data_IF_064393433863
#
_entry.id   IF_064393433863
#
_cell.length_a   1.000
_cell.length_b   1.000
_cell.length_c   1.000
_cell.angle_alpha   90.00
_cell.angle_beta   90.00
_cell.angle_gamma   90.00
#
_symmetry.space_group_name_H-M   'P 1'
#
loop_
_entity.id
_entity.type
_entity.pdbx_description
1 polymer ?
#
# COMPACT_ATOMS: atom_id res chain seq x y z
N UNK A 1 29.26 42.71 -25.71
CA UNK A 1 27.73 43.28 -25.88
C UNK A 1 26.59 42.83 -26.18
N UNK A 2 25.75 41.88 -25.16
CA UNK A 2 24.29 41.61 -25.26
C UNK A 2 23.30 41.35 -26.62
N UNK A 3 22.66 40.36 -26.71
CA UNK A 3 21.37 39.56 -27.26
C UNK A 3 20.61 39.72 -26.78
N UNK A 4 19.43 39.71 -26.72
CA UNK A 4 18.14 39.67 -27.91
C UNK A 4 17.02 39.94 -27.57
N UNK A 5 16.19 40.55 -28.31
CA UNK A 5 14.29 40.29 -27.84
C UNK A 5 13.59 40.96 -29.16
N UNK A 6 12.28 40.26 -29.72
CA UNK A 6 11.12 40.19 -28.51
C UNK A 6 10.47 39.17 -29.43
N UNK A 7 9.63 38.11 -28.73
CA UNK A 7 8.51 37.26 -29.40
C UNK A 7 7.53 38.04 -28.48
N UNK A 8 5.99 38.15 -29.08
CA UNK A 8 4.94 38.85 -28.81
C UNK A 8 4.74 38.08 -27.83
N UNK A 9 5.13 38.59 -26.21
CA UNK A 9 3.85 38.35 -24.63
C UNK A 9 2.73 37.78 -24.85
N UNK A 10 1.92 36.88 -25.05
CA UNK A 10 0.54 36.90 -24.32
C UNK A 10 0.49 35.94 -23.34
N UNK A 11 0.43 36.94 -22.08
CA UNK A 11 0.05 36.49 -20.11
C UNK A 11 -1.52 36.41 -19.97
N UNK A 12 -1.75 35.09 -20.36
CA UNK A 12 -2.87 35.05 -19.53
C UNK A 12 -2.97 33.79 -18.22
N UNK A 13 -3.08 34.06 -16.69
CA UNK A 13 -2.86 33.90 -15.81
C UNK A 13 -3.92 32.84 -15.36
N UNK A 14 -3.81 31.64 -15.11
CA UNK A 14 -4.73 30.82 -14.05
C UNK A 14 -3.53 29.79 -13.70
N UNK A 15 -2.96 29.91 -12.67
CA UNK A 15 -3.97 29.89 -11.45
C UNK A 15 -3.64 28.25 -10.64
N UNK A 16 -2.90 28.18 -9.38
CA UNK A 16 -3.12 27.04 -8.59
C UNK A 16 -1.79 26.48 -8.90
N UNK A 17 -0.74 26.51 -7.67
CA UNK A 17 -0.95 25.45 -7.08
C UNK A 17 0.19 24.35 -7.51
N UNK A 18 0.79 23.58 -6.90
CA UNK A 18 1.84 22.31 -7.05
C UNK A 18 1.04 21.66 -7.18
N UNK A 19 0.62 21.44 -9.06
CA UNK A 19 -0.46 20.29 -9.43
C UNK A 19 1.06 19.18 -9.78
N UNK A 20 0.82 18.64 -8.60
CA UNK A 20 1.89 16.94 -8.56
C UNK A 20 1.31 16.33 -9.73
N UNK A 21 1.49 15.79 -11.28
CA UNK A 21 1.79 15.36 -11.81
C UNK A 21 3.01 14.71 -11.88
N UNK A 22 2.19 13.57 -10.71
CA UNK A 22 2.97 12.10 -10.64
C UNK A 22 2.28 11.64 -11.64
N UNK A 23 3.18 11.48 -12.35
CA UNK A 23 3.30 10.05 -13.79
C UNK A 23 2.64 8.94 -12.72
N UNK A 24 1.06 8.79 -12.69
CA UNK A 24 -0.07 7.49 -12.10
C UNK A 24 -0.38 6.68 -13.26
N UNK A 25 0.73 6.78 -14.76
CA UNK A 25 0.46 5.16 -15.59
C UNK A 25 2.15 4.35 -15.08
N UNK A 26 2.35 4.90 -14.03
CA UNK A 26 3.27 3.33 -13.56
C UNK A 26 2.66 2.70 -12.04
N UNK A 27 1.22 2.71 -12.29
CA UNK A 27 0.32 1.98 -11.39
C UNK A 27 0.72 -0.09 -11.59
N UNK A 28 2.10 -0.07 -11.42
CA UNK A 28 2.07 -1.25 -11.67
C UNK A 28 1.41 -2.18 -10.32
N UNK A 29 1.19 -3.39 -10.87
CA UNK A 29 -0.27 -3.95 -10.34
C UNK A 29 -0.27 -3.75 -8.82
N UNK A 30 -1.21 -3.31 -8.33
CA UNK A 30 -1.99 -3.84 -6.73
C UNK A 30 -1.84 -5.01 -6.78
N UNK A 31 -1.66 -5.79 -6.44
CA UNK A 31 -1.35 -7.53 -5.99
C UNK A 31 -2.75 -7.73 -5.20
N UNK A 32 -4.34 -7.64 -6.42
CA UNK A 32 -5.30 -7.50 -5.87
C UNK A 32 -5.89 -8.93 -5.85
N UNK A 33 -5.84 -9.36 -4.55
CA UNK A 33 -6.09 -10.82 -3.77
C UNK A 33 -7.51 -10.82 -3.83
N UNK A 34 -7.58 -12.11 -4.74
CA UNK A 34 -9.53 -12.24 -4.67
C UNK A 34 -9.82 -12.61 -3.02
N UNK A 35 -11.28 -12.28 -3.14
CA UNK A 35 -11.72 -12.31 -1.77
C UNK A 35 -12.00 -14.09 -1.13
N UNK A 36 -11.85 -14.68 -2.01
CA UNK A 36 -11.32 -16.57 -1.93
C UNK A 36 -10.00 -16.85 -1.24
N UNK A 37 -8.92 -15.76 -1.74
CA UNK A 37 -7.86 -16.10 -0.89
C UNK A 37 -7.62 -16.42 0.37
N UNK A 38 -7.35 -17.21 0.71
CA UNK A 38 -7.04 -17.89 2.21
C UNK A 38 -5.82 -16.82 3.17
N UNK A 39 -6.34 -16.53 4.02
CA UNK A 39 -5.87 -15.08 5.20
C UNK A 39 -4.19 -15.82 5.08
N UNK A 40 -4.18 -17.32 5.35
CA UNK A 40 -2.61 -17.67 5.69
C UNK A 40 -1.84 -17.38 4.54
N UNK A 41 -2.38 -17.58 3.13
CA UNK A 41 -1.57 -16.96 2.29
C UNK A 41 -0.96 -15.52 2.15
N UNK A 42 -2.29 -14.79 2.36
CA UNK A 42 -2.29 -12.96 2.78
C UNK A 42 -1.08 -13.05 3.54
N UNK A 43 -1.09 -13.78 4.75
CA UNK A 43 -0.38 -13.25 5.94
C UNK A 43 0.78 -13.81 5.22
N UNK A 44 1.37 -14.50 4.36
CA UNK A 44 2.70 -15.19 4.54
C UNK A 44 3.31 -14.30 3.64
N UNK A 45 2.23 -14.22 2.17
CA UNK A 45 2.69 -12.61 1.35
C UNK A 45 3.30 -11.73 1.90
N UNK A 46 2.27 -11.14 2.82
CA UNK A 46 2.66 -9.63 3.99
C UNK A 46 4.21 -9.92 4.60
N UNK A 47 4.47 -10.98 5.46
CA UNK A 47 5.37 -11.21 6.10
C UNK A 47 6.38 -11.71 5.16
N UNK A 48 6.40 -11.81 4.00
CA UNK A 48 7.80 -11.89 3.02
C UNK A 48 7.90 -10.66 2.75
N UNK A 49 6.98 -9.99 2.52
CA UNK A 49 7.07 -8.74 1.51
C UNK A 49 7.71 -7.51 2.72
N UNK A 50 7.64 -7.73 4.08
CA UNK A 50 8.42 -6.80 5.09
C UNK A 50 9.55 -7.76 5.41
N UNK A 51 9.66 -8.62 4.73
CA UNK A 51 11.31 -9.42 5.06
C UNK A 51 11.26 -10.00 7.04
N UNK A 52 9.93 -10.61 6.89
CA UNK A 52 9.57 -11.02 8.47
C UNK A 52 9.73 -12.46 8.18
N UNK A 53 10.21 -13.27 9.30
CA UNK A 53 9.79 -14.88 9.58
C UNK A 53 8.69 -15.24 9.45
N UNK A 54 8.64 -16.20 8.50
CA UNK A 54 7.34 -17.11 8.45
C UNK A 54 6.24 -17.94 9.77
N UNK A 55 7.28 -18.10 11.09
CA UNK A 55 6.60 -17.79 11.71
C UNK A 55 5.66 -17.33 12.98
N UNK A 56 5.99 -15.70 12.62
CA UNK A 56 5.04 -14.36 12.80
C UNK A 56 4.19 -14.33 11.69
N UNK A 57 4.25 -14.58 10.42
CA UNK A 57 3.04 -15.19 9.78
C UNK A 57 2.10 -16.00 10.17
N UNK A 58 2.36 -16.70 10.43
CA UNK A 58 1.30 -18.17 11.00
C UNK A 58 1.19 -17.66 12.27
N UNK A 59 1.80 -16.72 13.27
CA UNK A 59 0.84 -16.56 14.68
C UNK A 59 -0.19 -15.06 13.90
N UNK A 60 0.26 -14.59 12.84
CA UNK A 60 -0.83 -13.41 12.84
C UNK A 60 -2.21 -14.30 12.00
N UNK A 61 -1.72 -15.22 11.18
CA UNK A 61 -2.46 -15.97 10.76
C UNK A 61 -3.82 -16.92 11.36
N UNK A 62 -3.09 -17.47 12.54
CA UNK A 62 -4.02 -18.13 14.02
C UNK A 62 -4.60 -16.79 14.34
N UNK A 63 -4.26 -15.52 14.65
CA UNK A 63 -5.14 -14.67 15.34
C UNK A 63 -6.49 -14.21 14.44
N UNK A 64 -6.07 -13.78 12.63
CA UNK A 64 -6.90 -13.72 12.80
C UNK A 64 -8.14 -14.59 12.26
N UNK A 65 -7.16 -16.08 12.60
CA UNK A 65 -8.83 -17.19 12.01
C UNK A 65 -9.49 -17.48 13.88
N UNK A 66 -8.96 -16.93 14.60
CA UNK A 66 -9.25 -17.14 15.94
C UNK A 66 -10.23 -15.78 16.05
N UNK A 67 -10.61 -15.24 15.39
CA UNK A 67 -11.34 -13.80 15.14
C UNK A 67 -13.05 -14.70 14.08
N UNK A 68 -12.55 -15.90 13.34
CA UNK A 68 -13.36 -16.34 12.44
C UNK A 68 -13.39 -15.50 10.76
N UNK A 69 -11.77 -15.10 10.93
CA UNK A 69 -11.07 -14.78 10.04
C UNK A 69 -10.48 -15.17 9.20
N UNK A 70 -11.56 -16.31 8.10
CA UNK A 70 -10.75 -17.34 6.93
C UNK A 70 -10.12 -16.53 5.70
N UNK A 71 -10.45 -15.75 5.22
CA UNK A 71 -10.05 -15.37 4.09
C UNK A 71 -9.70 -13.67 3.93
N UNK A 72 -9.67 -13.05 2.49
CA UNK A 72 -9.36 -12.03 1.93
C UNK A 72 -10.50 -11.18 2.40
N UNK A 73 -11.32 -12.05 1.72
CA UNK A 73 -12.71 -10.98 2.18
C UNK A 73 -13.24 -10.48 3.04
N UNK A 74 -12.92 -11.60 4.31
CA UNK A 74 -13.35 -11.39 5.65
C UNK A 74 -12.30 -10.06 6.06
N UNK A 75 -11.06 -10.26 6.15
CA UNK A 75 -10.41 -9.50 5.90
C UNK A 75 -10.98 -7.53 5.66
N UNK A 76 -11.26 -7.71 4.57
CA UNK A 76 -11.57 -6.21 3.98
C UNK A 76 -12.84 -5.79 4.34
N UNK A 77 -13.74 -6.84 4.84
CA UNK A 77 -14.92 -6.36 5.37
C UNK A 77 -14.89 -6.42 6.81
N UNK A 78 -13.58 -5.85 7.50
CA UNK A 78 -13.07 -5.20 8.93
C UNK A 78 -13.52 -4.24 8.74
N UNK A 79 -14.12 -3.80 10.34
CA UNK A 79 -14.27 -2.40 10.55
C UNK A 79 -13.07 -2.16 11.04
N UNK A 80 -12.92 -0.79 11.52
CA UNK A 80 -11.49 -0.34 12.10
C UNK A 80 -12.04 -0.64 13.61
N UNK A 81 -13.02 -1.22 14.15
CA UNK A 81 -12.73 -1.38 15.59
C UNK A 81 -12.42 -3.30 15.64
N UNK A 82 -12.87 -3.88 14.97
CA UNK A 82 -12.46 -5.47 14.34
C UNK A 82 -10.81 -5.33 14.33
N UNK A 83 -10.27 -4.21 14.02
CA UNK A 83 -9.18 -4.62 13.86
C UNK A 83 -8.24 -4.16 14.82
N UNK A 84 -8.66 -3.24 15.99
CA UNK A 84 -8.18 -3.13 16.90
C UNK A 84 -8.40 -4.83 17.78
N UNK A 85 -9.48 -5.20 18.00
CA UNK A 85 -9.69 -6.39 18.74
C UNK A 85 -9.37 -7.43 18.54
N UNK A 86 -8.78 -7.81 17.10
CA UNK A 86 -7.73 -9.30 16.79
C UNK A 86 -6.20 -9.21 17.69
N UNK A 87 -5.94 -8.11 18.43
CA UNK A 87 -5.36 -8.19 19.42
C UNK A 87 -4.00 -8.49 18.69
N UNK A 88 -3.30 -8.09 17.52
CA UNK A 88 -2.25 -7.71 16.54
C UNK A 88 -1.68 -6.80 16.61
N UNK A 89 -0.16 -7.15 16.64
CA UNK A 89 0.44 -5.95 17.14
C UNK A 89 0.26 -4.29 15.85
N UNK A 90 0.93 -2.84 16.52
CA UNK A 90 0.36 -2.02 15.53
C UNK A 90 1.10 -2.10 14.18
N UNK A 91 2.14 -2.85 14.25
CA UNK A 91 3.21 -2.59 13.23
C UNK A 91 2.48 -4.29 11.72
N UNK A 92 1.65 -5.17 12.58
CA UNK A 92 1.62 -6.42 11.91
C UNK A 92 0.17 -5.67 10.87
N UNK A 93 -0.91 -5.10 11.88
CA UNK A 93 -1.84 -4.27 11.34
C UNK A 93 -1.54 -3.42 10.35
N UNK A 94 -0.80 -2.57 9.97
CA UNK A 94 0.39 -1.58 9.32
C UNK A 94 0.38 -2.74 7.83
N UNK A 95 1.11 -3.62 8.09
CA UNK A 95 1.74 -4.47 7.19
C UNK A 95 0.40 -4.99 6.27
N UNK A 96 -0.96 -5.82 6.99
CA UNK A 96 -1.84 -6.39 6.67
C UNK A 96 -2.90 -5.35 5.98
N UNK A 97 -3.00 -3.69 6.31
CA UNK A 97 -3.62 -2.85 5.95
C UNK A 97 -2.65 -2.51 4.73
N UNK A 98 -1.45 -2.53 4.82
CA UNK A 98 -0.81 -1.86 3.64
C UNK A 98 -0.88 -3.00 2.21
N UNK A 99 -0.70 -3.79 2.65
CA UNK A 99 -1.18 -5.22 1.46
C UNK A 99 -2.63 -5.87 1.10
N UNK A 100 -3.29 -4.95 1.80
CA UNK A 100 -5.00 -4.73 1.33
C UNK A 100 -4.63 -4.02 -0.21
N UNK A 101 -4.39 -2.72 0.49
CA UNK A 101 -4.36 -1.38 0.09
C UNK A 101 -3.57 -1.08 -1.31
N UNK A 102 -2.58 -2.40 -1.43
CA UNK A 102 -1.14 -2.24 -2.47
C UNK A 102 0.04 -1.28 -2.32
N UNK A 103 -0.06 -0.75 -1.25
CA UNK A 103 0.97 0.26 -0.79
C UNK A 103 1.88 -0.69 -0.40
N UNK A 104 1.90 -1.96 -0.82
CA UNK A 104 3.04 -2.10 -0.58
C UNK A 104 4.70 -2.37 -1.26
N UNK A 105 4.09 -2.04 -2.51
CA UNK A 105 5.42 -2.04 -3.57
C UNK A 105 5.80 -0.63 -3.45
N UNK A 106 5.48 0.36 -2.92
CA UNK A 106 5.86 2.05 -2.76
C UNK A 106 6.99 1.48 -1.77
N UNK A 107 7.06 0.89 -1.11
CA UNK A 107 7.92 0.79 0.51
C UNK A 107 9.29 0.25 -0.12
N UNK A 108 9.26 -0.91 -1.07
CA UNK A 108 10.14 -1.47 -1.42
C UNK A 108 10.75 -1.14 -2.55
N UNK A 109 9.88 -0.66 -3.37
CA UNK A 109 10.61 0.55 -4.99
C UNK A 109 11.15 2.00 -4.89
N UNK A 110 11.79 1.73 -3.37
CA UNK A 110 12.86 2.95 -3.84
C UNK A 110 14.19 2.59 -4.27
N UNK A 111 14.72 2.83 -5.25
CA UNK A 111 16.02 2.89 -5.89
C UNK A 111 17.04 2.99 -4.68
N UNK A 112 17.72 2.47 -4.18
CA UNK A 112 18.68 3.11 -3.73
C UNK A 112 19.39 4.56 -4.53
N UNK A 113 19.21 5.81 -4.17
CA UNK A 113 19.44 7.03 -5.02
C UNK A 113 21.19 6.97 -4.72
N UNK A 114 21.77 6.93 -5.50
CA UNK A 114 23.27 6.86 -5.23
C UNK A 114 24.26 7.96 -4.43
#
# INVERSE_FOLDING_TARGET
PVLPNESPRKNSISGSGPEWIQDYDDALPVKEYPDETPIEQFVRDTALAINRDTEKANDWSKKLKNQDIMTVGDLRALMDEDWGQIGLTVFALRALKNALHGFFHFFFSLPDSS
#
